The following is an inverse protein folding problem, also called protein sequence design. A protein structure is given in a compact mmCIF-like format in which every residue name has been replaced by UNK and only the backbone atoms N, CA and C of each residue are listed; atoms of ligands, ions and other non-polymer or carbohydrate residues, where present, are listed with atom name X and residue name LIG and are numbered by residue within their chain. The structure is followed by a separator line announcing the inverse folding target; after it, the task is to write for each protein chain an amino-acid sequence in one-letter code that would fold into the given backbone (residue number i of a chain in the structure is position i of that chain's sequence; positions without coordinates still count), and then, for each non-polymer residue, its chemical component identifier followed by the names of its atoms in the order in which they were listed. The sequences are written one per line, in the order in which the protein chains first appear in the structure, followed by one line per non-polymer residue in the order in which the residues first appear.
data_IF_344111350447
#
_entry.id   IF_344111350447
#
_cell.length_a   1.000
_cell.length_b   1.000
_cell.length_c   1.000
_cell.angle_alpha   90.00
_cell.angle_beta   90.00
_cell.angle_gamma   90.00
#
_symmetry.space_group_name_H-M   'P 1'
#
loop_
_entity.id
_entity.type
_entity.pdbx_description
1 polymer ?
#
# COMPACT_ATOMS: atom_id res chain seq x y z
N UNK A 1 -2.69 14.50 17.43
CA UNK A 1 -2.59 13.65 15.83
C UNK A 1 -1.45 13.84 15.10
N UNK A 2 -1.08 13.23 14.39
CA UNK A 2 0.29 13.59 13.24
C UNK A 2 0.45 14.13 11.89
N UNK A 3 -1.09 13.53 11.62
CA UNK A 3 -1.79 14.09 10.01
C UNK A 3 -2.72 15.19 10.55
N UNK A 4 -2.06 16.65 10.33
CA UNK A 4 -2.13 18.24 10.53
C UNK A 4 -3.45 18.29 8.95
N UNK A 5 -4.23 19.09 9.62
CA UNK A 5 -5.35 19.49 8.15
C UNK A 5 -4.63 19.89 7.03
N UNK A 6 -3.23 20.08 6.72
CA UNK A 6 -2.54 20.41 5.71
C UNK A 6 -1.72 19.52 5.06
N UNK A 7 -1.86 18.47 5.71
CA UNK A 7 -0.80 17.39 5.32
C UNK A 7 -1.80 16.40 3.68
N UNK A 8 -0.39 16.32 2.98
CA UNK A 8 -1.12 15.96 1.33
C UNK A 8 -2.17 14.82 1.40
N UNK A 9 -1.80 13.82 2.30
CA UNK A 9 -2.80 12.49 2.23
C UNK A 9 -4.13 12.52 2.58
N UNK A 10 -4.70 13.79 2.63
CA UNK A 10 -6.10 14.57 2.80
C UNK A 10 -6.33 14.93 1.78
N UNK A 11 -5.60 15.37 0.99
CA UNK A 11 -6.41 16.79 -0.28
C UNK A 11 -6.07 16.35 -2.05
N UNK A 12 -5.19 15.15 -1.97
CA UNK A 12 -5.40 14.48 -3.35
C UNK A 12 -5.63 12.88 -3.58
N UNK A 13 -6.50 12.96 -3.80
CA UNK A 13 -6.56 11.05 -4.36
C UNK A 13 -5.14 10.24 -4.90
N UNK A 14 -4.88 9.20 -4.30
CA UNK A 14 -3.93 8.54 -4.29
C UNK A 14 -4.51 7.47 -5.87
N UNK A 15 -3.35 7.22 -6.84
CA UNK A 15 -3.51 6.33 -8.05
C UNK A 15 -3.24 4.83 -7.06
N UNK A 16 -3.96 3.83 -7.27
CA UNK A 16 -3.77 2.57 -6.77
C UNK A 16 -2.76 2.06 -7.35
N UNK A 17 -1.48 1.83 -7.31
CA UNK A 17 -0.31 0.48 -7.83
C UNK A 17 -0.10 1.71 -9.04
N UNK A 18 0.06 2.85 -8.73
CA UNK A 18 0.23 3.54 -10.04
C UNK A 18 -0.76 4.23 -10.89
N UNK A 19 -1.01 4.95 -12.07
CA UNK A 19 -2.40 5.32 -12.73
C UNK A 19 -2.14 4.31 -13.88
N UNK A 20 -2.40 3.24 -13.88
CA UNK A 20 -2.60 2.10 -14.42
C UNK A 20 -3.91 1.88 -15.23
N UNK A 21 -3.88 0.77 -16.13
CA UNK A 21 -5.25 0.63 -17.05
C UNK A 21 -5.15 1.01 -18.67
N UNK A 22 -5.87 0.65 -19.50
CA UNK A 22 -5.68 0.87 -20.69
C UNK A 22 -4.09 0.38 -21.37
N UNK A 23 -3.94 -0.79 -21.11
CA UNK A 23 -2.67 -1.71 -21.32
C UNK A 23 -1.62 -1.29 -20.99
N UNK A 24 -1.57 -0.02 -19.42
CA UNK A 24 -1.02 0.24 -18.73
C UNK A 24 -0.78 -1.22 -17.80
N UNK A 25 0.03 -1.62 -17.28
CA UNK A 25 0.41 -3.13 -15.73
C UNK A 25 0.20 -1.95 -14.38
N UNK A 26 -0.13 -2.41 -13.42
CA UNK A 26 -0.66 -1.80 -12.53
C UNK A 26 1.20 -2.25 -11.62
N UNK A 27 1.53 -1.63 -10.62
CA UNK A 27 2.89 -1.60 -10.06
C UNK A 27 4.50 -0.83 -11.02
N UNK A 28 4.46 -0.76 -12.63
CA UNK A 28 5.04 -0.82 -13.47
C UNK A 28 5.67 0.59 -13.37
N UNK A 29 6.67 1.03 -14.87
CA UNK A 29 6.98 2.14 -14.29
C UNK A 29 5.98 3.10 -15.48
N UNK A 30 5.93 2.54 -16.53
CA UNK A 30 4.77 3.23 -17.08
C UNK A 30 3.43 4.42 -16.06
N UNK A 31 2.69 3.18 -15.11
CA UNK A 31 2.30 3.18 -13.90
C UNK A 31 2.22 4.44 -13.64
N UNK A 32 3.27 4.65 -13.25
CA UNK A 32 4.44 5.54 -11.94
C UNK A 32 4.46 6.46 -13.05
N UNK A 33 5.36 6.80 -13.91
CA UNK A 33 4.48 7.78 -14.93
C UNK A 33 3.69 8.60 -15.21
N UNK A 34 2.89 7.72 -15.47
CA UNK A 34 1.64 8.16 -15.72
C UNK A 34 1.07 9.00 -14.30
N UNK A 35 1.03 8.58 -13.38
CA UNK A 35 0.54 9.01 -11.96
C UNK A 35 1.40 10.41 -11.67
N UNK A 36 2.33 10.22 -12.16
CA UNK A 36 3.38 11.81 -11.74
C UNK A 36 3.16 13.13 -12.72
N UNK A 37 3.04 12.47 -14.10
CA UNK A 37 2.22 13.29 -15.22
C UNK A 37 1.08 14.11 -14.20
N UNK A 38 0.33 13.14 -13.99
CA UNK A 38 -0.82 13.80 -13.53
C UNK A 38 -1.01 14.31 -11.92
N UNK A 39 0.17 14.62 -11.63
CA UNK A 39 -0.34 15.07 -10.26
C UNK A 39 -0.24 14.07 -8.84
N UNK A 40 -0.65 12.87 -9.27
CA UNK A 40 -1.69 12.17 -8.52
C UNK A 40 -0.27 11.46 -6.88
N UNK A 41 -0.74 11.26 -6.05
CA UNK A 41 0.67 10.76 -4.81
C UNK A 41 0.09 9.18 -5.62
N UNK A 42 1.45 8.09 -5.43
CA UNK A 42 1.45 6.56 -5.75
C UNK A 42 1.07 6.16 -4.66
N UNK A 43 0.14 5.07 -5.06
CA UNK A 43 0.22 3.83 -3.76
C UNK A 43 1.13 2.37 -4.43
N UNK A 44 1.94 2.07 -3.98
CA UNK A 44 2.34 1.06 -4.58
C UNK A 44 2.58 -0.12 -3.41
N UNK A 45 2.60 -1.85 -3.62
CA UNK A 45 2.63 -2.89 -3.14
C UNK A 45 4.68 -3.02 -2.59
N UNK A 46 4.77 -3.39 -2.17
CA UNK A 46 6.40 -4.16 -1.88
C UNK A 46 6.52 -4.85 -1.13
N UNK A 47 7.16 -6.33 -1.90
CA UNK A 47 7.68 -7.88 -1.58
C UNK A 47 8.60 -7.72 -1.55
N UNK A 48 9.50 -9.04 -0.49
CA UNK A 48 10.95 -9.45 -0.85
C UNK A 48 10.73 -10.24 -2.13
N UNK A 49 11.72 -10.51 -2.19
CA UNK A 49 12.51 -11.67 -3.54
C UNK A 49 13.23 -13.01 -2.50
N UNK A 50 13.56 -13.98 -3.08
CA UNK A 50 14.12 -15.09 -2.13
C UNK A 50 15.38 -15.13 -1.25
N UNK A 51 16.22 -13.94 -2.18
CA UNK A 51 17.32 -13.13 -1.86
C UNK A 51 17.43 -11.46 -1.24
N UNK A 52 15.74 -11.65 -0.57
CA UNK A 52 15.83 -10.19 -0.04
C UNK A 52 15.77 -8.84 -1.32
N UNK A 53 15.96 -9.16 -2.05
CA UNK A 53 15.72 -7.88 -3.26
C UNK A 53 14.01 -7.36 -3.14
N UNK A 54 13.77 -5.93 -2.65
CA UNK A 54 12.41 -5.30 -2.72
C UNK A 54 11.75 -4.90 -3.98
N UNK A 55 10.89 -5.46 -4.23
CA UNK A 55 10.18 -5.01 -5.76
C UNK A 55 8.86 -4.74 -5.70
N UNK A 56 8.21 -4.12 -6.58
CA UNK A 56 6.85 -3.82 -6.83
C UNK A 56 5.80 -4.25 -7.64
N UNK A 57 5.34 -4.94 -6.28
CA UNK A 57 3.99 -6.10 -6.93
C UNK A 57 3.51 -6.55 -5.66
N UNK A 58 2.52 -6.83 -6.13
CA UNK A 58 0.77 -7.11 -5.47
C UNK A 58 0.53 -8.74 -4.49
N UNK A 59 0.41 -9.28 -5.71
CA UNK A 59 0.31 -10.64 -5.52
C UNK A 59 1.27 -11.33 -4.88
N UNK A 60 1.00 -12.80 -4.36
CA UNK A 60 1.74 -13.51 -3.89
C UNK A 60 2.17 -14.00 -4.42
N UNK A 61 1.52 -14.81 -5.75
CA UNK A 61 1.40 -15.65 -6.94
C UNK A 61 1.83 -14.59 -8.21
N UNK A 62 2.95 -15.03 -8.96
CA UNK A 62 3.01 -13.96 -9.81
C UNK A 62 2.50 -14.55 -11.35
N UNK A 63 1.84 -15.52 -11.34
CA UNK A 63 0.60 -16.06 -12.38
C UNK A 63 0.02 -14.85 -13.06
N UNK A 64 -0.70 -14.07 -12.56
CA UNK A 64 -1.98 -13.31 -13.03
C UNK A 64 -0.87 -12.12 -13.60
N UNK A 65 0.05 -11.45 -13.50
CA UNK A 65 0.77 -10.64 -13.61
C UNK A 65 1.77 -11.02 -14.83
N UNK A 66 2.29 -12.15 -14.72
CA UNK A 66 3.29 -12.35 -15.58
C UNK A 66 3.26 -13.74 -15.94
N UNK A 67 1.93 -14.48 -15.88
CA UNK A 67 2.47 -16.28 -16.53
C UNK A 67 2.81 -17.14 -15.56
N UNK A 68 4.22 -16.50 -14.79
CA UNK A 68 4.54 -17.46 -13.92
C UNK A 68 4.13 -18.26 -12.89
N UNK A 69 3.57 -19.35 -12.37
CA UNK A 69 3.13 -19.87 -11.49
C UNK A 69 4.20 -20.20 -10.53
N UNK A 70 4.19 -19.12 -10.12
CA UNK A 70 5.19 -19.59 -8.67
C UNK A 70 5.15 -18.31 -7.81
N UNK A 71 5.25 -18.73 -6.47
CA UNK A 71 5.37 -17.03 -5.58
C UNK A 71 6.46 -16.34 -5.74
N UNK A 72 6.16 -15.09 -5.52
CA UNK A 72 7.35 -14.16 -5.52
C UNK A 72 8.52 -14.19 -4.59
N UNK A 73 8.24 -14.90 -3.40
CA UNK A 73 9.59 -15.26 -2.41
C UNK A 73 10.61 -16.75 -2.71
N UNK A 74 9.90 -17.41 -3.73
CA UNK A 74 10.65 -18.62 -4.03
C UNK A 74 11.48 -18.19 -5.42
N UNK A 75 11.37 -17.08 -6.01
CA UNK A 75 12.10 -16.19 -6.62
C UNK A 75 13.47 -15.51 -6.15
N UNK A 76 14.13 -15.77 -6.60
CA UNK A 76 15.55 -14.60 -6.67
C UNK A 76 15.66 -13.16 -7.72
N UNK A 77 15.99 -12.24 -7.45
CA UNK A 77 15.99 -11.46 -8.28
C UNK A 77 15.87 -11.28 -9.38
N UNK A 78 17.07 -12.23 -10.01
CA UNK A 78 17.35 -11.53 -11.42
C UNK A 78 16.01 -12.57 -12.40
N UNK A 79 15.77 -13.79 -11.72
CA UNK A 79 14.47 -14.58 -11.78
C UNK A 79 13.11 -13.70 -11.96
N UNK A 80 13.22 -12.91 -11.37
CA UNK A 80 11.69 -12.29 -10.99
C UNK A 80 11.77 -10.83 -12.12
N UNK A 81 12.64 -10.58 -11.83
CA UNK A 81 13.21 -9.36 -13.30
C UNK A 81 12.99 -10.15 -14.58
N UNK A 82 13.79 -11.07 -14.77
CA UNK A 82 13.13 -11.75 -16.28
C UNK A 82 11.73 -11.91 -16.56
N UNK A 83 10.92 -11.78 -15.68
CA UNK A 83 9.53 -12.02 -15.78
C UNK A 83 8.89 -10.53 -16.74
N UNK A 84 7.95 -10.56 -17.22
CA UNK A 84 7.07 -9.51 -18.06
C UNK A 84 5.96 -9.29 -17.59
N UNK A 85 5.40 -8.02 -17.44
CA UNK A 85 4.24 -7.88 -16.63
C UNK A 85 2.86 -7.74 -17.81
N UNK A 86 1.72 -8.59 -17.72
CA UNK A 86 0.55 -8.36 -18.40
C UNK A 86 0.65 -8.13 -20.05
N UNK A 87 2.03 -9.15 -20.33
CA UNK A 87 2.50 -9.27 -21.85
C UNK A 87 2.94 -8.35 -22.65
N UNK A 88 3.34 -7.21 -21.59
CA UNK A 88 3.95 -6.18 -22.35
C UNK A 88 5.61 -6.05 -21.89
N UNK A 89 6.30 -5.13 -22.52
CA UNK A 89 7.33 -4.79 -22.12
C UNK A 89 8.35 -4.46 -20.97
N UNK A 90 7.03 -4.00 -20.07
CA UNK A 90 7.32 -3.49 -18.58
C UNK A 90 7.62 -4.98 -17.80
N UNK A 91 8.63 -4.33 -16.94
CA UNK A 91 9.15 -5.74 -16.08
C UNK A 91 8.81 -5.56 -14.58
N UNK A 92 8.98 -6.07 -13.41
CA UNK A 92 8.47 -6.05 -12.33
C UNK A 92 9.92 -4.84 -11.51
N UNK A 93 9.03 -3.65 -11.34
CA UNK A 93 10.30 -2.71 -10.96
C UNK A 93 11.01 -2.77 -9.46
N UNK A 94 12.21 -2.38 -8.90
CA UNK A 94 12.61 -2.74 -7.82
C UNK A 94 11.76 -1.62 -7.06
N UNK A 95 12.09 -1.30 -5.61
CA UNK A 95 11.70 -0.52 -4.74
C UNK A 95 12.74 0.78 -5.28
N UNK A 96 14.35 0.47 -5.28
CA UNK A 96 14.90 1.41 -5.23
C UNK A 96 14.93 2.19 -6.58
N UNK A 97 14.55 1.31 -7.23
CA UNK A 97 14.21 2.38 -9.54
C UNK A 97 12.92 2.99 -9.10
N UNK A 98 12.01 2.50 -7.75
CA UNK A 98 10.78 3.58 -7.59
C UNK A 98 10.94 4.99 -7.06
N UNK A 99 11.78 4.86 -6.02
CA UNK A 99 11.92 5.82 -4.90
C UNK A 99 13.09 6.58 -5.92
N UNK A 100 14.37 6.08 -7.05
CA UNK A 100 14.78 6.94 -8.32
C UNK A 100 13.65 8.03 -8.74
N UNK A 101 13.16 7.05 -9.69
CA UNK A 101 12.54 7.19 -10.64
C UNK A 101 11.06 8.09 -10.19
N UNK A 102 10.49 8.16 -8.52
CA UNK A 102 9.38 9.60 -8.20
C UNK A 102 10.64 10.60 -8.23
N UNK A 103 11.47 10.60 -7.41
CA UNK A 103 12.50 11.61 -7.12
C UNK A 103 11.74 12.64 -6.10
N UNK A 104 10.62 12.56 -5.55
CA UNK A 104 10.10 13.03 -4.28
C UNK A 104 8.94 13.95 -5.24
N UNK A 105 8.58 13.82 -6.77
CA UNK A 105 7.72 14.77 -7.46
C UNK A 105 6.33 14.73 -7.04
N UNK A 106 5.98 13.53 -6.79
CA UNK A 106 4.62 13.38 -6.01
C UNK A 106 4.88 12.67 -4.61
N UNK A 107 4.01 12.38 -3.87
CA UNK A 107 3.91 11.61 -2.63
C UNK A 107 3.39 10.20 -2.74
N UNK A 108 4.38 9.19 -1.43
CA UNK A 108 4.03 7.87 -2.00
C UNK A 108 3.18 6.89 -0.40
N UNK A 109 2.51 6.34 -0.98
CA UNK A 109 1.50 5.22 -0.07
C UNK A 109 2.13 4.41 -0.36
N UNK A 110 3.05 3.34 0.61
CA UNK A 110 3.53 2.33 0.06
C UNK A 110 2.92 1.69 1.28
N UNK A 111 2.42 -0.14 0.63
CA UNK A 111 2.10 -0.80 1.41
C UNK A 111 2.99 -2.09 1.44
N UNK A 112 3.30 -2.30 2.75
CA UNK A 112 4.24 -3.97 2.29
C UNK A 112 3.54 -4.95 3.21
N UNK A 113 4.08 -5.87 1.92
CA UNK A 113 2.72 -7.28 2.09
C UNK A 113 3.29 -7.98 3.11
N UNK A 114 2.51 -8.74 4.00
CA UNK A 114 2.61 -9.79 4.59
C UNK A 114 3.50 -11.02 4.02
N UNK A 115 4.79 -11.16 4.29
CA UNK A 115 5.56 -12.18 4.62
C UNK A 115 6.21 -12.83 5.67
N UNK A 116 6.85 -14.16 5.19
CA UNK A 116 7.22 -14.98 6.41
C UNK A 116 8.74 -14.14 7.35
N UNK A 117 9.03 -13.29 6.64
CA UNK A 117 10.37 -12.49 7.13
C UNK A 117 9.75 -11.24 7.66
N UNK A 118 8.96 -11.12 8.47
CA UNK A 118 8.38 -9.48 8.70
C UNK A 118 9.27 -8.33 8.95
N UNK A 119 10.29 -9.06 10.08
CA UNK A 119 11.51 -8.59 10.20
C UNK A 119 12.34 -7.73 9.05
N UNK A 120 12.83 -8.58 8.54
CA UNK A 120 13.72 -8.08 7.09
C UNK A 120 12.87 -7.01 5.67
N UNK A 121 11.82 -6.91 5.97
CA UNK A 121 10.64 -6.75 5.33
C UNK A 121 10.79 -5.36 5.46
N UNK A 122 10.39 -4.89 6.73
CA UNK A 122 10.80 -3.73 7.19
C UNK A 122 12.22 -2.98 7.25
N UNK A 123 13.10 -3.76 8.49
CA UNK A 123 14.63 -3.25 7.74
C UNK A 123 15.19 -2.84 6.29
N UNK A 124 15.08 -3.76 5.28
CA UNK A 124 14.90 -3.17 3.93
C UNK A 124 14.85 -1.88 3.31
N UNK A 125 13.18 -1.74 3.98
CA UNK A 125 12.12 -0.20 3.62
C UNK A 125 12.66 0.60 4.03
N UNK A 126 13.23 0.81 5.53
CA UNK A 126 13.81 1.84 6.07
C UNK A 126 15.08 1.87 6.03
N UNK A 127 16.11 1.54 5.47
CA UNK A 127 17.08 1.56 4.85
C UNK A 127 17.09 2.59 3.46
N UNK A 128 16.46 2.12 2.96
CA UNK A 128 15.47 3.32 1.79
C UNK A 128 14.98 4.43 1.21
N UNK A 129 14.09 4.49 2.49
CA UNK A 129 13.24 5.68 3.57
C UNK A 129 14.16 6.19 4.10
N UNK A 130 14.71 5.99 4.67
CA UNK A 130 15.65 6.93 5.61
C UNK A 130 17.00 7.51 4.97
N UNK A 131 17.01 7.19 3.16
CA UNK A 131 18.14 8.00 2.21
C UNK A 131 17.16 8.89 1.26
N UNK A 132 15.64 8.42 1.25
CA UNK A 132 14.85 9.29 0.74
C UNK A 132 14.37 10.61 0.57
N UNK A 133 14.05 11.83 0.20
CA UNK A 133 13.62 12.67 0.56
C UNK A 133 12.17 13.18 0.05
N UNK A 134 11.54 12.68 -0.56
CA UNK A 134 10.14 13.10 -0.95
C UNK A 134 9.17 12.64 0.05
N UNK A 135 7.75 12.96 0.34
CA UNK A 135 7.01 12.64 1.31
C UNK A 135 6.34 11.18 1.11
N UNK A 136 6.40 10.25 1.81
CA UNK A 136 5.75 9.28 2.49
C UNK A 136 4.90 9.09 3.37
N UNK A 137 3.96 7.95 3.35
CA UNK A 137 3.64 7.14 4.01
C UNK A 137 3.31 5.74 4.02
N UNK A 138 3.85 5.11 5.35
CA UNK A 138 3.68 3.29 5.14
C UNK A 138 2.40 2.67 5.50
N UNK A 139 1.71 1.30 5.26
CA UNK A 139 1.02 0.92 5.62
C UNK A 139 0.61 -0.95 5.71
N UNK A 140 0.36 -1.30 5.93
CA UNK A 140 0.23 -2.92 5.59
C UNK A 140 -1.41 -3.26 6.83
N UNK A 141 -1.51 -4.35 5.83
CA UNK A 141 -2.62 -5.43 6.88
C UNK A 141 -2.06 -6.00 7.94
N UNK A 142 -0.48 -6.29 8.06
CA UNK A 142 -0.20 -6.99 8.86
C UNK A 142 0.29 -5.68 9.93
N UNK A 143 -0.57 -5.70 10.94
CA UNK A 143 -0.41 -5.05 12.28
C UNK A 143 1.23 -5.15 13.56
N UNK A 144 1.98 -6.59 12.91
CA UNK A 144 3.05 -7.07 13.19
C UNK A 144 4.69 -6.25 12.25
N UNK A 145 4.13 -5.70 10.92
CA UNK A 145 4.59 -4.85 10.16
C UNK A 145 4.65 -3.22 10.70
N UNK A 146 3.37 -2.69 11.09
CA UNK A 146 3.26 -1.80 11.69
C UNK A 146 4.16 -1.25 13.19
N UNK A 147 3.74 -2.59 13.99
CA UNK A 147 4.29 -2.22 15.29
C UNK A 147 5.94 -2.00 14.75
N UNK A 148 6.52 -2.88 14.17
CA UNK A 148 7.81 -3.17 14.05
C UNK A 148 8.39 -1.35 13.93
N UNK A 149 7.70 -0.62 12.75
CA UNK A 149 7.79 0.56 12.05
C UNK A 149 7.58 1.74 13.31
N UNK A 150 6.43 1.28 14.07
CA UNK A 150 6.58 2.13 15.36
C UNK A 150 8.08 1.83 16.54
N UNK A 151 8.29 0.92 16.48
CA UNK A 151 9.94 0.91 17.29
C UNK A 151 10.76 1.21 16.69
N UNK A 152 11.00 1.17 15.13
CA UNK A 152 12.58 1.62 14.60
C UNK A 152 12.47 3.15 14.19
N UNK A 153 11.40 3.38 13.50
CA UNK A 153 10.84 4.83 13.23
C UNK A 153 9.85 5.41 13.62
N UNK A 154 9.73 5.46 14.69
CA UNK A 154 8.34 6.40 15.50
C UNK A 154 7.80 7.50 14.64
N UNK A 155 8.82 8.48 14.13
CA UNK A 155 8.43 8.98 13.50
C UNK A 155 7.85 9.17 11.77
N UNK A 156 7.90 7.84 11.26
CA UNK A 156 7.22 8.22 10.04
C UNK A 156 6.09 7.46 10.29
N UNK A 157 4.93 8.10 9.30
CA UNK A 157 3.38 8.32 9.50
C UNK A 157 2.71 6.96 9.19
N UNK A 158 2.22 6.27 9.53
CA UNK A 158 1.77 4.79 9.63
C UNK A 158 0.46 4.66 9.56
N UNK A 159 -0.26 3.74 8.44
CA UNK A 159 -1.72 3.27 8.19
C UNK A 159 -2.08 1.93 8.58
N UNK A 160 -2.91 1.52 8.91
CA UNK A 160 -3.82 -0.17 9.13
C UNK A 160 -4.83 -0.08 8.35
N UNK A 161 -4.25 -0.81 7.32
CA UNK A 161 -5.12 -1.65 6.53
C UNK A 161 -5.90 -2.86 6.90
N UNK A 162 -7.41 -2.15 6.73
CA UNK A 162 -8.59 -2.95 7.57
C UNK A 162 -9.44 -3.80 5.90
N UNK A 163 -9.36 -5.33 6.09
CA UNK A 163 -10.65 -5.52 5.18
C UNK A 163 -11.20 -6.75 6.09
N UNK A 164 -12.65 -6.53 6.35
CA UNK A 164 -13.29 -7.44 7.44
C UNK A 164 -13.14 -9.06 6.39
N UNK A 165 -13.76 -8.78 4.84
CA UNK A 165 -13.26 -10.02 4.69
C UNK A 165 -12.01 -10.81 4.63
N UNK A 166 -10.94 -10.47 4.74
CA UNK A 166 -9.82 -11.05 4.82
C UNK A 166 -9.71 -12.42 5.57
N UNK A 167 -10.50 -12.06 7.20
CA UNK A 167 -10.07 -12.80 8.11
C UNK A 167 -11.88 -13.89 8.16
N UNK A 168 -12.21 -13.99 6.76
CA UNK A 168 -13.15 -15.22 6.93
C UNK A 168 -12.91 -16.64 7.41
N UNK A 169 -12.16 -17.06 7.36
CA UNK A 169 -10.97 -17.89 8.14
C UNK A 169 -10.90 -18.62 9.20
N UNK A 170 -10.50 -17.38 10.14
CA UNK A 170 -10.09 -17.06 11.22
C UNK A 170 -11.43 -17.90 12.22
N UNK A 171 -10.72 -18.24 13.53
CA UNK A 171 -12.00 -18.53 14.39
C UNK A 171 -12.64 -17.13 14.88
N UNK A 172 -13.72 -16.64 15.90
CA UNK A 172 -14.49 -15.80 15.51
C UNK A 172 -13.45 -15.32 16.94
N UNK A 173 -13.36 -15.62 17.80
CA UNK A 173 -12.57 -15.48 18.76
C UNK A 173 -10.87 -14.35 18.42
N UNK A 174 -10.21 -15.12 17.46
CA UNK A 174 -9.74 -14.68 16.75
C UNK A 174 -9.91 -13.47 15.84
N UNK A 175 -10.34 -13.28 15.35
CA UNK A 175 -10.95 -12.29 14.31
C UNK A 175 -11.46 -11.24 15.28
N UNK A 176 -11.98 -11.24 16.32
CA UNK A 176 -12.52 -10.20 17.71
C UNK A 176 -11.09 -9.61 18.17
N UNK A 177 -10.37 -10.34 18.39
CA UNK A 177 -9.02 -9.95 18.79
C UNK A 177 -8.06 -9.68 17.57
N UNK A 178 -8.29 -10.12 16.41
CA UNK A 178 -7.74 -9.17 15.34
C UNK A 178 -8.31 -8.03 14.94
N UNK A 179 -9.67 -8.29 15.23
CA UNK A 179 -10.44 -6.61 15.09
C UNK A 179 -10.07 -5.79 15.52
N UNK A 180 -10.17 -4.40 15.27
CA UNK A 180 -9.80 -2.97 15.13
C UNK A 180 -9.15 -2.82 16.47
N UNK A 181 -9.62 -3.23 17.83
CA UNK A 181 -9.33 -2.87 19.05
C UNK A 181 -8.22 -3.03 19.85
N UNK A 182 -7.29 -3.98 19.15
CA UNK A 182 -5.98 -4.80 19.93
C UNK A 182 -5.18 -3.73 19.59
N UNK A 183 -5.15 -3.99 17.90
CA UNK A 183 -4.31 -3.46 17.28
C UNK A 183 -4.15 -1.91 17.48
N UNK A 184 -4.77 -1.27 17.41
CA UNK A 184 -5.29 -0.28 17.76
C UNK A 184 -4.29 0.72 18.97
N UNK A 185 -4.23 -0.31 19.90
CA UNK A 185 -3.42 -0.55 21.37
C UNK A 185 -1.88 -0.76 20.74
N UNK A 186 -1.58 -1.66 20.50
CA UNK A 186 -0.10 -2.37 20.23
C UNK A 186 0.85 -1.01 18.89
N UNK A 187 -0.27 -0.98 17.45
CA UNK A 187 0.20 -0.51 16.67
C UNK A 187 0.48 1.29 16.84
N UNK A 188 -0.81 1.48 17.22
CA UNK A 188 -0.63 2.97 17.13
C UNK A 188 -0.76 3.64 15.60
N UNK A 189 -1.76 3.31 14.72
CA UNK A 189 -1.76 4.02 13.46
C UNK A 189 -2.16 5.37 13.21
N UNK A 190 -1.13 6.34 12.69
CA UNK A 190 -1.95 7.53 12.54
C UNK A 190 -3.31 8.00 11.48
N UNK A 191 -3.63 6.97 10.42
CA UNK A 191 -4.88 6.86 9.81
C UNK A 191 -5.43 5.38 9.67
N UNK A 192 -5.91 5.07 9.32
CA UNK A 192 -6.99 3.46 8.83
C UNK A 192 -7.22 4.06 7.54
N UNK A 193 -6.56 2.70 6.69
CA UNK A 193 -6.95 2.40 5.52
C UNK A 193 -8.10 1.30 5.17
N UNK A 194 -9.13 1.75 4.66
CA UNK A 194 -10.46 1.32 5.09
C UNK A 194 -11.07 0.80 3.69
N UNK A 195 -11.35 -1.10 3.49
CA UNK A 195 -12.29 -0.43 2.40
C UNK A 195 -13.47 -0.41 1.79
N UNK A 196 -13.77 0.53 1.22
CA UNK A 196 -15.13 1.43 0.66
C UNK A 196 -15.91 0.69 0.84
N UNK A 197 -16.58 -0.51 0.91
CA UNK A 197 -18.16 -1.73 1.09
C UNK A 197 -18.08 -1.24 2.79
N UNK A 198 -17.00 -0.87 3.33
CA UNK A 198 -16.97 -0.80 4.91
C UNK A 198 -17.77 0.75 5.67
N UNK A 199 -17.27 1.50 4.78
CA UNK A 199 -18.00 2.70 5.36
C UNK A 199 -19.73 2.87 5.53
N UNK A 200 -19.92 3.77 6.66
CA UNK A 200 -19.04 4.28 7.37
C UNK A 200 -18.30 3.79 8.05
N UNK A 201 -17.10 4.38 8.95
CA UNK A 201 -16.34 3.93 10.04
C UNK A 201 -17.27 4.54 11.30
N UNK A 202 -17.67 3.61 12.28
CA UNK A 202 -17.92 4.05 14.01
C UNK A 202 -16.82 5.13 14.19
N UNK A 203 -17.24 6.30 14.87
CA UNK A 203 -16.01 6.90 15.89
C UNK A 203 -15.50 6.35 16.72
N UNK A 204 -16.04 5.09 17.45
CA UNK A 204 -15.31 4.19 18.49
C UNK A 204 -14.33 3.26 17.30
N UNK A 205 -14.30 2.95 15.89
CA UNK A 205 -13.50 2.38 15.73
C UNK A 205 -12.31 3.91 14.91
N UNK A 206 -12.48 4.74 14.75
CA UNK A 206 -11.52 5.94 14.26
C UNK A 206 -11.15 6.22 15.42
N UNK A 207 -11.61 6.22 16.70
CA UNK A 207 -10.84 7.04 17.73
C UNK A 207 -9.89 8.15 17.70
N UNK A 208 -10.55 9.54 16.43
CA UNK A 208 -9.89 10.30 16.35
C UNK A 208 -8.68 10.07 15.25
N UNK A 209 -8.89 9.60 14.47
CA UNK A 209 -7.98 8.64 13.63
C UNK A 209 -9.08 9.48 12.23
N UNK A 210 -7.48 10.06 11.30
CA UNK A 210 -8.07 9.77 9.71
C UNK A 210 -8.59 8.29 8.80
N UNK A 211 -9.48 8.84 8.24
CA UNK A 211 -9.67 7.51 7.35
C UNK A 211 -9.95 7.70 6.17
N UNK A 212 -8.92 6.93 5.28
CA UNK A 212 -8.37 6.77 3.99
C UNK A 212 -9.55 5.78 3.26
N UNK A 213 -9.76 5.94 1.98
CA UNK A 213 -10.96 4.56 1.53
C UNK A 213 -10.51 3.74 0.55
N UNK A 214 -10.39 2.40 0.14
CA UNK A 214 -10.02 2.12 -1.10
C UNK A 214 -10.80 0.62 -1.52
N UNK A 215 -11.16 0.22 -2.58
CA UNK A 215 -10.67 1.04 -3.90
C UNK A 215 -11.54 1.79 -4.39
N UNK A 216 -11.73 2.70 -4.96
CA UNK A 216 -12.26 3.61 -5.51
C UNK A 216 -12.48 3.30 -7.09
N UNK A 217 -13.58 2.70 -7.41
CA UNK A 217 -13.60 2.18 -9.12
C UNK A 217 -14.64 2.83 -10.16
N UNK A 218 -15.34 3.38 -9.32
CA UNK A 218 -16.66 4.25 -10.20
C UNK A 218 -17.07 5.27 -8.55
N UNK A 219 -18.13 5.99 -9.77
CA UNK A 219 -18.27 7.03 -8.97
C UNK A 219 -19.12 6.77 -7.72
N UNK A 220 -20.04 5.96 -7.90
CA UNK A 220 -20.69 5.67 -6.67
C UNK A 220 -20.13 5.16 -5.10
N UNK A 221 -19.18 4.67 -5.69
CA UNK A 221 -17.50 4.20 -4.47
C UNK A 221 -17.22 5.94 -4.25
N UNK A 222 -16.93 6.46 -4.99
CA UNK A 222 -16.31 7.88 -4.85
C UNK A 222 -17.30 9.10 -4.39
N UNK A 223 -18.10 9.00 -4.43
CA UNK A 223 -19.64 9.57 -3.72
C UNK A 223 -19.95 9.47 -2.39
N UNK A 224 -19.58 7.91 -1.70
CA UNK A 224 -19.57 7.15 -1.09
C UNK A 224 -17.89 7.97 0.01
N UNK A 225 -16.90 7.40 -0.86
CA UNK A 225 -15.52 7.58 0.18
C UNK A 225 -15.74 9.67 0.58
N UNK A 226 -16.13 10.11 -0.51
CA UNK A 226 -16.03 11.70 -0.57
C UNK A 226 -16.99 12.24 1.03
N UNK A 227 -18.33 11.24 1.18
CA UNK A 227 -18.92 11.62 2.33
C UNK A 227 -18.71 11.34 3.73
N UNK A 228 -17.72 10.00 3.75
CA UNK A 228 -17.44 9.03 4.98
C UNK A 228 -16.04 8.99 5.19
N UNK A 229 -15.00 9.33 4.44
CA UNK A 229 -13.88 9.09 4.56
C UNK A 229 -13.31 10.74 4.21
N UNK A 230 -11.33 10.84 4.84
CA UNK A 230 -10.97 12.00 4.64
C UNK A 230 -9.99 11.88 3.23
N UNK A 231 -9.84 10.81 2.71
CA UNK A 231 -9.48 10.84 1.21
C UNK A 231 -9.89 8.80 0.56
N UNK A 232 -9.40 9.08 -0.28
CA UNK A 232 -9.39 7.67 -1.02
C UNK A 232 -8.12 7.32 -2.21
N UNK A 233 -8.00 6.04 -2.34
CA UNK A 233 -7.44 5.18 -3.26
C UNK A 233 -8.02 4.72 -4.51
N UNK A 234 -7.56 5.36 -5.81
CA UNK A 234 -8.55 4.51 -6.28
C UNK A 234 -8.06 4.33 -7.80
N UNK A 235 -8.64 3.94 -8.70
CA UNK A 235 -8.25 2.97 -10.15
C UNK A 235 -9.19 2.84 -10.80
N UNK A 236 -8.83 2.83 -12.05
CA UNK A 236 -10.00 2.99 -13.08
C UNK A 236 -10.96 3.97 -13.46
N UNK A 237 -11.22 4.97 -12.91
CA UNK A 237 -11.22 6.31 -12.59
C UNK A 237 -10.32 7.63 -12.82
N UNK A 238 -11.01 8.68 -12.87
CA UNK A 238 -10.56 9.64 -13.07
C UNK A 238 -10.34 10.89 -12.55
N UNK A 239 -10.45 10.76 -10.83
CA UNK A 239 -11.65 11.80 -9.73
C UNK A 239 -10.83 13.64 -10.12
#
# INVERSE_FOLDING_TARGET
MRIKDDHWLLHKPVAHRGLHGNGIPENSREAFKAAIMSGYPIETDVQLTKDNALLCFHDDNLKRMTGADSLIWDKTFDEARALKLAGTDEIIPTFDELLSFVDGRVPLVIELKSQRTKGVIVDEVIKRLDLYEGEFVVQSFDPFIMREFRKKRPEYIRGQLIDKDRHKNLSYLADKLLSVAFFNFTVKPDFMNMNVKYLPVSNRMKKGRRVISWTIRNEADKEKAIKYADNYIFENIRP
#
